data_IF_301705055226
#
_entry.id   IF_301705055226
#
_cell.length_a   1.000
_cell.length_b   1.000
_cell.length_c   1.000
_cell.angle_alpha   90.00
_cell.angle_beta   90.00
_cell.angle_gamma   90.00
#
_symmetry.space_group_name_H-M   'P 1'
#
loop_
_entity.id
_entity.type
_entity.pdbx_description
1 polymer ?
#
# COMPACT_ATOMS: atom_id res chain seq x y z
N UNK A 1 -55.57 -10.26 -1.36
CA UNK A 1 -54.64 -11.02 -2.07
C UNK A 1 -53.14 -10.46 -2.24
N UNK A 2 -53.04 -8.89 -3.01
CA UNK A 2 -52.32 -9.00 -3.19
C UNK A 2 -50.76 -7.97 -2.53
N UNK A 3 -51.63 -7.61 -0.98
CA UNK A 3 -50.67 -6.64 -0.24
C UNK A 3 -49.53 -7.29 0.47
N UNK A 4 -49.63 -8.83 0.24
CA UNK A 4 -48.29 -10.16 1.00
C UNK A 4 -47.27 -9.94 -0.29
N UNK A 5 -47.27 -9.54 -1.43
CA UNK A 5 -46.58 -10.32 -2.23
C UNK A 5 -45.22 -8.85 -2.46
N UNK A 6 -46.09 -7.79 -2.76
CA UNK A 6 -45.03 -6.41 -2.66
C UNK A 6 -44.30 -6.02 -1.74
N UNK A 7 -44.46 -6.69 -0.01
CA UNK A 7 -43.69 -6.72 0.54
C UNK A 7 -42.36 -7.52 1.26
N UNK A 8 -42.48 -8.64 -0.11
CA UNK A 8 -41.53 -9.60 -0.31
C UNK A 8 -40.36 -9.54 -1.15
N UNK A 9 -40.70 -8.66 -2.08
CA UNK A 9 -39.92 -8.54 -3.23
C UNK A 9 -38.87 -7.49 -2.97
N UNK A 10 -39.35 -6.03 -1.86
CA UNK A 10 -38.54 -5.09 -1.71
C UNK A 10 -37.39 -6.06 -0.64
N UNK A 11 -37.74 -6.55 0.37
CA UNK A 11 -36.92 -7.33 1.38
C UNK A 11 -35.60 -7.88 0.47
N UNK A 12 -36.20 -8.85 -0.16
CA UNK A 12 -34.97 -9.78 -1.48
C UNK A 12 -34.27 -8.68 -1.91
N UNK A 13 -34.74 -7.56 -2.47
CA UNK A 13 -33.48 -6.47 -3.30
C UNK A 13 -32.79 -5.58 -2.32
N UNK A 14 -33.14 -5.52 -0.79
CA UNK A 14 -32.50 -4.51 0.13
C UNK A 14 -31.32 -5.63 0.99
N UNK A 15 -31.20 -6.98 0.87
CA UNK A 15 -30.28 -7.73 1.20
C UNK A 15 -29.33 -8.05 0.24
N UNK A 16 -29.57 -7.73 -1.13
CA UNK A 16 -28.50 -8.43 -2.09
C UNK A 16 -27.80 -6.78 -2.35
N UNK A 17 -28.41 -5.90 -1.99
CA UNK A 17 -27.43 -4.47 -2.13
C UNK A 17 -26.66 -4.45 -0.88
N UNK A 18 -26.19 -5.04 0.77
CA UNK A 18 -25.45 -5.00 1.26
C UNK A 18 -24.28 -6.34 1.01
N UNK A 19 -24.40 -6.93 0.09
CA UNK A 19 -23.52 -7.62 -0.12
C UNK A 19 -22.58 -7.30 -1.39
N UNK A 20 -22.22 -6.41 -2.31
CA UNK A 20 -21.39 -5.71 -3.24
C UNK A 20 -20.32 -4.53 -2.48
N UNK A 21 -20.30 -5.47 -1.30
CA UNK A 21 -18.61 -4.79 -1.01
C UNK A 21 -17.88 -6.10 -1.57
N UNK A 22 -17.46 -6.05 -3.25
CA UNK A 22 -16.89 -6.88 -4.13
C UNK A 22 -15.44 -6.57 -3.25
N UNK A 23 -15.13 -7.07 -2.47
CA UNK A 23 -13.44 -7.08 -2.33
C UNK A 23 -12.97 -8.09 -3.42
N UNK A 24 -12.24 -7.16 -4.46
CA UNK A 24 -11.70 -7.73 -5.02
C UNK A 24 -10.67 -8.80 -4.49
N UNK A 25 -10.44 -9.43 -4.44
CA UNK A 25 -8.85 -10.48 -4.03
C UNK A 25 -8.03 -10.29 -4.44
N UNK A 26 -7.72 -8.81 -4.52
CA UNK A 26 -6.30 -8.26 -5.45
C UNK A 26 -5.25 -8.99 -4.50
N UNK A 27 -4.72 -9.53 -5.82
CA UNK A 27 -3.18 -10.23 -5.55
C UNK A 27 -2.00 -9.11 -4.50
N UNK A 28 -2.44 -8.86 -3.52
CA UNK A 28 -1.62 -7.93 -2.85
C UNK A 28 -0.25 -8.24 -3.13
N UNK A 29 0.59 -9.39 -3.06
CA UNK A 29 1.54 -9.43 -3.55
C UNK A 29 2.50 -8.73 -4.52
N UNK A 30 1.80 -9.65 -5.52
CA UNK A 30 1.47 -8.83 -7.00
C UNK A 30 1.20 -7.48 -7.35
N UNK A 31 0.55 -6.90 -6.43
CA UNK A 31 0.35 -5.18 -6.55
C UNK A 31 1.46 -4.72 -5.92
N UNK A 32 1.98 -5.44 -5.28
CA UNK A 32 3.11 -4.44 -4.33
C UNK A 32 4.04 -4.76 -4.94
N UNK A 33 4.97 -5.94 -5.62
CA UNK A 33 5.93 -5.66 -6.58
C UNK A 33 5.34 -4.84 -7.74
N UNK A 34 4.46 -4.91 -8.33
CA UNK A 34 4.22 -3.99 -9.33
C UNK A 34 4.62 -2.34 -9.36
N UNK A 35 3.89 -1.95 -8.33
CA UNK A 35 4.30 -0.60 -7.60
C UNK A 35 5.60 -0.49 -7.43
N UNK A 36 6.71 -1.55 -7.01
CA UNK A 36 7.74 -0.77 -6.65
C UNK A 36 8.66 -0.99 -7.73
N UNK A 37 8.66 -1.60 -8.60
CA UNK A 37 9.07 -1.81 -10.03
C UNK A 37 8.61 -0.93 -10.78
N UNK A 38 7.72 -0.13 -10.62
CA UNK A 38 6.69 0.91 -11.30
C UNK A 38 7.34 2.41 -10.84
N UNK A 39 7.47 2.36 -9.31
CA UNK A 39 7.93 3.30 -8.62
C UNK A 39 9.81 3.05 -8.01
N UNK A 40 10.51 3.23 -8.81
CA UNK A 40 11.94 2.81 -8.49
C UNK A 40 12.46 4.26 -7.53
N UNK A 41 13.26 4.02 -6.17
CA UNK A 41 14.25 4.85 -5.64
C UNK A 41 15.16 5.40 -6.46
N UNK A 42 15.62 6.79 -6.56
CA UNK A 42 16.69 6.65 -7.36
C UNK A 42 15.99 7.14 -8.68
N UNK A 43 15.10 6.89 -9.78
CA UNK A 43 14.69 7.18 -10.47
C UNK A 43 13.71 8.14 -10.88
N UNK A 44 13.66 9.00 -11.75
CA UNK A 44 12.49 10.17 -12.20
C UNK A 44 10.97 9.30 -11.53
N UNK A 45 10.69 10.14 -10.79
CA UNK A 45 8.92 10.25 -10.73
C UNK A 45 8.06 9.65 -12.18
N UNK A 46 7.91 8.44 -11.45
CA UNK A 46 6.75 7.92 -13.25
C UNK A 46 5.29 8.49 -13.67
N UNK A 47 5.21 8.89 -14.43
CA UNK A 47 3.86 9.28 -14.66
C UNK A 47 2.62 8.53 -14.78
N UNK A 48 2.61 8.16 -13.69
CA UNK A 48 1.44 7.31 -13.33
C UNK A 48 0.30 7.66 -13.15
N UNK A 49 -1.16 6.71 -13.67
CA UNK A 49 -2.41 7.69 -13.91
C UNK A 49 -3.03 7.82 -12.64
N UNK A 50 -2.77 6.50 -11.90
CA UNK A 50 -3.20 6.40 -10.18
C UNK A 50 -2.51 7.48 -9.50
N UNK A 51 -1.32 8.11 -9.88
CA UNK A 51 -0.61 8.95 -8.62
C UNK A 51 -0.91 10.37 -9.17
N UNK A 52 -1.29 11.30 -8.26
CA UNK A 52 -1.57 12.61 -8.13
C UNK A 52 -0.63 13.48 -7.63
N UNK A 53 0.03 14.50 -8.06
CA UNK A 53 0.77 15.95 -6.98
C UNK A 53 -0.41 16.41 -5.87
N UNK A 54 0.44 16.17 -5.13
CA UNK A 54 -0.30 17.19 -3.76
C UNK A 54 0.94 18.03 -2.96
N UNK A 55 0.11 18.90 -1.77
CA UNK A 55 1.23 19.84 -1.18
C UNK A 55 2.24 18.97 -0.70
N UNK A 56 3.63 19.13 -1.24
CA UNK A 56 4.53 18.81 -0.22
C UNK A 56 5.02 19.32 1.22
N UNK A 57 5.55 18.47 2.02
CA UNK A 57 5.67 18.89 3.64
C UNK A 57 7.14 19.72 3.71
N UNK A 58 7.74 18.69 2.99
CA UNK A 58 9.35 19.01 2.57
C UNK A 58 9.83 20.01 1.70
N UNK A 59 10.00 21.38 1.74
CA UNK A 59 10.56 22.24 0.90
C UNK A 59 11.18 21.69 -0.53
N UNK A 60 11.00 21.93 -1.50
CA UNK A 60 12.02 21.61 -2.83
C UNK A 60 11.03 20.18 -3.11
N UNK A 61 10.83 19.51 -2.55
CA UNK A 61 10.42 18.29 -2.99
C UNK A 61 9.22 18.19 -3.77
N UNK A 62 8.90 17.18 -4.95
CA UNK A 62 7.74 17.00 -5.51
C UNK A 62 7.02 15.75 -4.56
N UNK A 63 5.72 15.61 -3.94
CA UNK A 63 5.12 14.80 -3.26
C UNK A 63 3.78 14.61 -3.89
N UNK A 64 3.65 13.30 -4.50
CA UNK A 64 2.40 12.21 -4.71
C UNK A 64 1.47 11.41 -3.90
N UNK A 65 0.36 11.53 -3.89
CA UNK A 65 -0.85 10.73 -3.43
C UNK A 65 -1.21 9.61 -4.47
N UNK A 66 -1.59 8.41 -4.08
CA UNK A 66 -2.48 7.79 -4.81
C UNK A 66 -2.93 6.61 -3.97
N UNK A 67 -3.58 5.56 -5.45
CA UNK A 67 -4.35 4.64 -4.47
C UNK A 67 -4.08 3.54 -5.56
N UNK A 68 -3.79 2.18 -5.20
CA UNK A 68 -3.95 0.98 -6.56
C UNK A 68 -4.22 -0.01 -6.10
N UNK A 69 -5.31 -0.38 -6.38
CA UNK A 69 -6.09 -2.03 -5.72
C UNK A 69 -6.52 -1.94 -4.18
N UNK A 70 -6.60 -0.75 -3.75
CA UNK A 70 -6.76 -0.62 -2.07
C UNK A 70 -5.05 -0.28 -1.34
N UNK A 71 -4.46 -0.26 -2.00
CA UNK A 71 -2.91 0.11 -1.62
C UNK A 71 -2.92 1.61 -1.55
N UNK A 72 -2.98 2.24 -0.60
CA UNK A 72 -2.61 3.87 -0.40
C UNK A 72 -1.23 4.00 -0.74
N UNK A 73 -0.92 4.71 -1.53
CA UNK A 73 0.56 4.74 -2.30
C UNK A 73 1.17 6.53 -1.83
N UNK A 74 2.16 6.80 -0.98
CA UNK A 74 2.79 8.00 -1.14
C UNK A 74 4.62 7.78 -2.08
N UNK A 75 4.66 8.57 -2.47
CA UNK A 75 5.95 9.15 -2.93
C UNK A 75 6.55 10.55 -2.80
N UNK A 76 7.82 10.78 -2.86
CA UNK A 76 8.26 12.16 -2.17
C UNK A 76 9.48 12.09 -3.05
N UNK A 77 9.86 12.85 -3.69
CA UNK A 77 11.05 13.27 -4.51
C UNK A 77 12.34 13.70 -3.69
N UNK A 78 13.55 13.99 -4.28
CA UNK A 78 14.45 14.80 -3.67
C UNK A 78 14.54 15.99 -3.61
N UNK A 79 15.03 16.88 -2.62
CA UNK A 79 14.71 18.73 -2.66
C UNK A 79 14.60 19.41 -4.14
N UNK A 80 16.03 19.48 -5.04
CA UNK A 80 16.32 19.44 -6.12
C UNK A 80 16.03 18.65 -7.52
N UNK A 81 15.73 17.45 -7.66
CA UNK A 81 15.33 16.32 -8.42
C UNK A 81 13.97 15.77 -8.77
N UNK A 82 13.86 15.28 -9.31
CA UNK A 82 12.54 14.58 -10.07
C UNK A 82 12.50 12.89 -9.60
N UNK A 83 13.48 12.98 -9.06
CA UNK A 83 13.72 11.31 -8.71
C UNK A 83 13.47 11.09 -7.34
N UNK A 84 12.43 9.61 -7.07
CA UNK A 84 12.13 9.50 -5.88
C UNK A 84 13.35 9.04 -4.78
N UNK A 85 12.93 10.06 -3.98
CA UNK A 85 13.10 9.83 -2.55
C UNK A 85 13.04 8.82 -1.45
N UNK A 86 11.46 8.59 -1.70
CA UNK A 86 10.97 8.02 -0.52
C UNK A 86 9.82 7.48 -1.30
N UNK A 87 9.32 6.11 -0.93
CA UNK A 87 8.46 5.28 -1.56
C UNK A 87 7.76 4.80 0.17
N UNK A 88 6.10 4.98 -0.01
CA UNK A 88 5.42 4.62 1.46
C UNK A 88 4.32 3.70 0.34
N UNK A 89 4.14 2.68 1.10
CA UNK A 89 2.77 1.48 0.95
C UNK A 89 2.11 1.41 2.12
N UNK A 90 0.74 1.49 2.00
CA UNK A 90 -0.07 1.59 3.28
C UNK A 90 -0.93 0.34 2.62
N UNK A 91 -0.94 -0.63 3.52
CA UNK A 91 -2.17 -1.58 3.26
C UNK A 91 -2.99 -2.04 4.33
N UNK A 92 -4.23 -1.37 3.91
CA UNK A 92 -5.06 -1.72 5.63
C UNK A 92 -6.02 -3.40 5.75
N UNK A 93 -5.78 -3.59 6.47
CA UNK A 93 -6.23 -4.91 7.23
C UNK A 93 -5.66 -5.23 8.22
N UNK A 94 -5.42 -6.67 8.30
CA UNK A 94 -5.13 -8.16 8.50
C UNK A 94 -3.17 -7.97 8.46
N UNK A 95 -2.76 -8.36 9.02
CA UNK A 95 -1.04 -8.72 8.84
C UNK A 95 -1.24 -8.99 7.63
N UNK A 96 -0.17 -8.82 7.01
CA UNK A 96 0.07 -9.51 5.28
C UNK A 96 1.31 -9.87 4.98
N UNK A 97 2.34 -9.19 6.29
CA UNK A 97 3.81 -8.97 6.03
C UNK A 97 4.50 -9.91 5.84
N UNK A 98 4.08 -10.98 6.39
CA UNK A 98 4.70 -12.45 5.23
C UNK A 98 4.35 -12.80 3.75
N UNK A 99 3.20 -12.63 3.60
CA UNK A 99 2.40 -12.85 2.21
C UNK A 99 2.84 -11.88 1.41
N UNK A 100 3.52 -10.88 1.78
CA UNK A 100 4.29 -9.41 0.47
C UNK A 100 5.79 -9.82 0.66
N UNK A 101 6.40 -9.72 1.91
CA UNK A 101 7.96 -10.19 1.40
C UNK A 101 8.27 -10.96 0.76
N UNK A 102 8.19 -11.92 0.16
CA UNK A 102 8.39 -12.59 -1.01
C UNK A 102 8.96 -11.44 -2.23
N UNK A 103 7.64 -10.99 -2.83
CA UNK A 103 7.31 -10.09 -3.81
C UNK A 103 8.19 -8.78 -3.40
N UNK A 104 8.32 -8.13 -2.22
CA UNK A 104 9.64 -7.28 -1.22
C UNK A 104 10.80 -7.45 -2.02
N UNK A 105 11.11 -9.02 -1.56
CA UNK A 105 12.36 -9.42 -1.81
C UNK A 105 13.07 -9.75 -2.95
N UNK A 106 11.87 -10.03 -4.25
CA UNK A 106 12.25 -10.07 -5.71
C UNK A 106 12.47 -8.26 -6.40
N UNK A 107 11.95 -7.70 -5.47
CA UNK A 107 12.37 -5.92 -6.49
C UNK A 107 13.64 -5.33 -5.51
N UNK A 108 13.74 -5.70 -4.27
CA UNK A 108 14.56 -5.00 -3.19
C UNK A 108 16.02 -5.82 -2.75
N UNK A 109 15.97 -7.20 -2.65
CA UNK A 109 16.30 -8.12 -2.40
C UNK A 109 16.07 -8.48 -0.96
N UNK A 110 17.14 -9.59 -0.11
CA UNK A 110 16.77 -10.38 1.08
C UNK A 110 17.07 -9.27 1.97
N UNK A 111 16.14 -8.97 3.43
CA UNK A 111 16.74 -7.94 4.24
C UNK A 111 17.60 -8.82 5.05
N UNK A 112 18.34 -7.64 5.97
CA UNK A 112 18.99 -7.45 7.06
C UNK A 112 18.78 -7.83 7.91
N UNK A 113 17.53 -7.17 8.51
CA UNK A 113 16.76 -7.70 9.61
C UNK A 113 15.55 -8.47 9.62
N UNK A 114 15.13 -9.27 10.07
CA UNK A 114 13.97 -10.12 9.83
C UNK A 114 13.96 -10.58 11.79
N UNK A 115 12.35 -10.32 11.96
CA UNK A 115 11.62 -10.50 13.19
C UNK A 115 10.26 -10.97 12.58
N UNK A 116 10.29 -12.70 12.37
CA UNK A 116 8.53 -12.71 12.14
C UNK A 116 7.47 -12.95 12.78
N UNK A 117 7.90 -12.70 14.66
CA UNK A 117 7.46 -12.43 15.21
C UNK A 117 6.52 -11.06 15.84
N UNK A 118 7.05 -10.61 15.08
CA UNK A 118 6.96 -8.78 15.79
C UNK A 118 6.27 -8.09 14.01
N UNK A 119 6.51 -9.46 12.83
CA UNK A 119 5.88 -8.87 11.62
C UNK A 119 6.75 -8.10 11.28
N UNK A 120 8.46 -7.73 10.95
CA UNK A 120 9.08 -6.58 10.84
C UNK A 120 10.23 -7.40 10.16
N UNK A 121 10.51 -6.78 9.16
CA UNK A 121 11.69 -6.94 8.24
C UNK A 121 12.06 -5.38 7.77
N UNK A 122 13.82 -5.31 7.46
CA UNK A 122 14.19 -4.23 7.46
C UNK A 122 15.77 -4.57 6.79
N UNK A 123 15.53 -3.18 5.40
CA UNK A 123 16.60 -3.15 4.94
C UNK A 123 17.44 -1.95 5.28
N UNK A 124 19.14 -1.98 5.33
CA UNK A 124 20.07 -0.82 5.01
C UNK A 124 21.05 -0.49 3.86
N UNK A 125 21.06 0.41 3.35
CA UNK A 125 22.50 0.06 2.24
C UNK A 125 23.15 1.64 2.58
N UNK A 126 23.99 1.66 1.76
CA UNK A 126 24.87 2.56 2.01
C UNK A 126 24.27 3.68 1.25
N UNK A 127 24.78 4.72 1.76
CA UNK A 127 24.29 6.53 1.25
C UNK A 127 22.78 6.49 1.82
N UNK A 128 22.66 6.16 2.88
CA UNK A 128 21.72 6.50 3.81
C UNK A 128 20.10 5.90 3.41
N UNK A 129 20.32 4.77 2.78
CA UNK A 129 19.03 4.52 2.10
C UNK A 129 18.67 3.22 3.15
N UNK A 130 17.21 3.19 2.97
CA UNK A 130 16.90 2.01 4.16
C UNK A 130 15.52 1.69 3.58
N UNK A 131 15.10 0.30 4.15
CA UNK A 131 13.57 -0.58 3.49
C UNK A 131 13.00 -0.85 5.01
N UNK A 132 11.47 -0.97 4.91
CA UNK A 132 10.84 -1.47 6.14
C UNK A 132 9.67 -2.46 5.39
N UNK A 133 9.12 -3.60 5.83
CA UNK A 133 8.28 -3.68 6.05
C UNK A 133 7.49 -4.13 7.46
N UNK A 134 6.78 -3.55 7.64
CA UNK A 134 6.30 -3.81 9.42
C UNK A 134 4.30 -3.88 9.51
N UNK A 135 4.31 -4.15 9.98
CA UNK A 135 2.34 -4.50 10.62
C UNK A 135 2.24 -3.58 11.78
N UNK A 136 1.51 -2.36 11.98
CA UNK A 136 1.02 -1.33 12.70
C UNK A 136 -0.52 -2.08 12.84
N UNK A 137 -0.75 -2.56 14.28
CA UNK A 137 -2.05 -3.08 14.71
C UNK A 137 -2.70 -1.65 15.03
N UNK A 138 -4.14 -1.99 14.58
CA UNK A 138 -4.95 -1.27 15.43
C UNK A 138 -5.53 -1.18 16.47
N UNK A 139 -6.56 -0.79 16.86
CA UNK A 139 -7.51 -0.86 18.19
C UNK A 139 -8.12 -1.58 18.15
N UNK A 140 -8.56 -2.29 17.25
CA UNK A 140 -9.66 -3.74 16.98
C UNK A 140 -9.07 -4.72 16.05
N UNK A 141 -9.49 -5.91 16.36
CA UNK A 141 -9.29 -7.20 15.73
C UNK A 141 -9.26 -6.90 14.09
N UNK A 142 -8.24 -7.40 12.80
CA UNK A 142 -8.84 -7.05 11.72
C UNK A 142 -7.99 -5.60 11.34
N UNK A 143 -8.66 -4.32 12.43
CA UNK A 143 -7.73 -3.35 11.80
C UNK A 143 -6.49 -3.13 12.19
N UNK A 144 -5.67 -2.64 11.09
CA UNK A 144 -4.35 -1.78 11.32
C UNK A 144 -3.61 -2.03 9.54
N UNK A 145 -2.77 -1.83 9.78
CA UNK A 145 -1.93 -1.46 8.78
C UNK A 145 -0.55 -2.09 8.12
N UNK A 146 -0.57 -2.95 7.05
CA UNK A 146 1.13 -3.37 6.87
C UNK A 146 1.73 -2.04 6.29
N UNK A 147 2.66 -2.11 6.25
CA UNK A 147 3.12 -0.66 5.94
C UNK A 147 4.94 -1.36 4.99
N UNK A 148 5.33 -0.84 3.56
CA UNK A 148 6.11 -0.78 3.23
C UNK A 148 6.71 0.22 2.95
N UNK A 149 7.82 0.44 3.57
CA UNK A 149 8.39 1.84 2.92
C UNK A 149 9.90 1.67 2.49
N UNK A 150 10.44 2.64 1.91
CA UNK A 150 11.79 2.66 1.14
C UNK A 150 12.18 4.01 1.03
N UNK A 151 13.50 4.52 1.79
CA UNK A 151 13.52 6.29 2.11
C UNK A 151 14.93 5.65 1.55
N UNK A 152 15.42 7.25 1.17
CA UNK A 152 16.75 7.81 1.31
C UNK A 152 16.74 8.95 2.68
N UNK A 153 18.03 8.51 3.90
CA UNK A 153 17.73 9.63 4.71
C UNK A 153 18.15 10.87 4.46
#
# INVERSE_FOLDING_TARGET
MFRKLICRCTILTAVTIMLVSVAFASDIPADVERILREIRQDQPAPALSYLKSAKSVNHGCAYYRGTYNGIAITVETHPDSNRVASVLLKIPGADVTKNILPAVKRVIGPPRYSSPKESQYSWEWPKYRSASVHYVRGGKPGYGFTIVSLFYR
#
